data_IF_566215598371
#
_entry.id   IF_566215598371
#
_cell.length_a   1.000
_cell.length_b   1.000
_cell.length_c   1.000
_cell.angle_alpha   90.00
_cell.angle_beta   90.00
_cell.angle_gamma   90.00
#
_symmetry.space_group_name_H-M   'P 1'
#
loop_
_entity.id
_entity.type
_entity.pdbx_description
1 polymer ?
#
# COMPACT_ATOMS: atom_id res chain seq x y z
N UNK A 1 17.61 -9.78 -4.49
CA UNK A 1 15.99 -10.01 -3.51
C UNK A 1 14.94 -9.77 -4.80
N UNK A 2 14.07 -10.19 -4.99
CA UNK A 2 12.92 -10.46 -5.76
C UNK A 2 11.81 -9.16 -5.18
N UNK A 3 10.98 -8.37 -5.16
CA UNK A 3 10.15 -7.41 -5.44
C UNK A 3 9.47 -7.85 -4.42
N UNK A 4 8.71 -9.13 -4.50
CA UNK A 4 7.93 -9.70 -3.50
C UNK A 4 8.44 -9.95 -1.97
N UNK A 5 9.66 -10.53 -2.09
CA UNK A 5 10.28 -10.80 -1.19
C UNK A 5 10.94 -9.30 -0.82
N UNK A 6 11.12 -8.08 -1.12
CA UNK A 6 11.34 -7.13 -0.43
C UNK A 6 10.13 -6.10 -0.10
N UNK A 7 8.69 -6.69 -1.18
CA UNK A 7 7.73 -5.82 -0.33
C UNK A 7 7.04 -6.22 0.99
N UNK A 8 7.65 -7.58 1.56
CA UNK A 8 6.91 -8.67 2.31
C UNK A 8 7.29 -8.16 3.63
N UNK A 9 7.57 -6.73 4.37
CA UNK A 9 7.30 -6.20 5.07
C UNK A 9 6.71 -5.30 5.35
N UNK A 10 6.01 -4.89 7.05
CA UNK A 10 4.83 -4.01 6.81
C UNK A 10 5.62 -2.96 7.04
N UNK A 11 7.04 -2.30 7.31
CA UNK A 11 6.65 -0.90 7.33
C UNK A 11 7.43 -0.64 6.01
N UNK A 12 7.61 -1.54 4.93
CA UNK A 12 8.38 -1.61 3.64
C UNK A 12 7.01 -0.67 2.72
N UNK A 13 5.81 -1.38 3.20
CA UNK A 13 4.55 -1.58 2.48
C UNK A 13 3.99 -0.38 3.15
N UNK A 14 4.01 0.63 3.99
CA UNK A 14 3.48 1.63 4.99
C UNK A 14 5.02 2.67 4.22
N UNK A 15 5.77 3.02 3.59
CA UNK A 15 6.47 3.53 2.77
C UNK A 15 5.93 3.62 1.34
N UNK A 16 5.85 2.25 0.86
CA UNK A 16 4.92 2.54 -0.39
C UNK A 16 3.76 2.83 -0.60
N UNK A 17 2.95 3.00 0.53
CA UNK A 17 1.63 3.49 0.55
C UNK A 17 2.15 4.82 0.88
N UNK A 18 2.99 5.55 1.63
CA UNK A 18 3.11 7.23 1.72
C UNK A 18 3.93 7.52 0.14
N UNK A 19 4.25 6.87 -0.61
CA UNK A 19 4.93 7.48 -1.53
C UNK A 19 3.94 7.23 -2.68
N UNK A 20 2.87 6.11 -2.67
CA UNK A 20 1.74 5.52 -3.41
C UNK A 20 1.23 6.95 -4.15
N UNK A 21 1.09 7.37 -5.94
CA UNK A 21 0.65 7.92 -6.67
C UNK A 21 2.15 8.70 -6.84
N UNK A 22 2.06 10.04 -7.28
CA UNK A 22 3.27 11.20 -8.15
C UNK A 22 3.50 11.54 -6.14
N UNK A 23 3.90 11.36 -5.16
CA UNK A 23 4.30 11.99 -4.10
C UNK A 23 5.34 11.75 -4.27
N UNK A 24 6.08 12.87 -3.94
CA UNK A 24 7.87 12.74 -3.75
C UNK A 24 8.10 13.24 -2.15
N UNK A 25 8.57 12.70 -1.57
CA UNK A 25 8.84 12.83 0.06
C UNK A 25 10.43 12.67 0.33
N UNK A 26 11.33 13.14 1.56
CA UNK A 26 12.27 12.98 1.88
C UNK A 26 12.05 12.00 3.16
N UNK A 27 13.11 10.67 3.74
CA UNK A 27 13.29 10.26 4.37
C UNK A 27 12.60 10.55 5.90
N UNK A 28 12.89 12.14 6.14
CA UNK A 28 12.26 12.78 7.14
C UNK A 28 11.00 13.30 7.41
N UNK A 29 10.41 13.47 5.98
CA UNK A 29 9.00 13.45 5.66
C UNK A 29 8.24 12.12 5.40
N UNK A 30 9.17 11.03 5.52
CA UNK A 30 8.37 10.09 5.82
C UNK A 30 8.34 8.80 7.15
N UNK A 31 9.76 9.52 8.35
CA UNK A 31 9.21 9.93 9.37
C UNK A 31 8.37 10.26 10.11
N UNK A 32 8.00 11.20 9.37
CA UNK A 32 6.26 12.22 9.92
C UNK A 32 5.13 11.44 9.84
N UNK A 33 4.77 10.42 8.35
CA UNK A 33 4.03 9.78 8.41
C UNK A 33 3.87 8.33 9.32
N UNK A 34 4.71 8.06 9.68
CA UNK A 34 5.29 6.67 10.29
C UNK A 34 5.51 6.81 11.71
N UNK A 35 4.82 7.79 12.70
CA UNK A 35 5.39 8.10 13.97
C UNK A 35 5.66 6.96 14.31
N UNK A 36 4.87 5.81 14.47
CA UNK A 36 4.80 4.83 15.48
C UNK A 36 6.13 3.65 15.27
N UNK A 37 7.09 4.60 13.94
CA UNK A 37 8.54 3.67 13.46
C UNK A 37 9.32 4.54 13.57
N UNK A 38 10.35 3.70 14.16
CA UNK A 38 11.74 4.77 15.14
C UNK A 38 12.49 5.25 13.39
N UNK A 39 12.81 6.44 13.76
CA UNK A 39 13.51 6.61 12.80
C UNK A 39 14.70 5.81 11.81
N UNK A 40 15.60 5.32 12.83
CA UNK A 40 16.68 4.17 12.28
C UNK A 40 15.95 3.50 11.44
N UNK A 41 14.73 2.66 12.09
CA UNK A 41 13.92 1.63 11.01
C UNK A 41 13.32 2.19 9.94
N UNK A 42 13.16 3.71 10.07
CA UNK A 42 12.21 4.32 8.62
C UNK A 42 13.64 4.75 7.38
N UNK A 43 15.26 4.65 8.19
CA UNK A 43 16.25 5.67 6.96
C UNK A 43 16.56 3.53 6.65
N UNK A 44 16.89 2.90 7.26
CA UNK A 44 16.98 1.59 6.81
C UNK A 44 16.24 0.75 5.88
N UNK A 45 14.81 0.63 6.32
CA UNK A 45 14.15 0.34 4.96
C UNK A 45 14.08 1.03 3.70
N UNK A 46 14.21 2.71 3.85
CA UNK A 46 14.27 3.24 3.00
C UNK A 46 15.24 2.74 1.78
N UNK A 47 16.33 2.89 2.22
CA UNK A 47 17.94 2.22 1.90
C UNK A 47 17.80 1.08 1.12
N UNK A 48 16.87 -0.30 1.85
CA UNK A 48 16.75 -1.30 1.33
C UNK A 48 15.86 -1.49 0.24
N UNK A 49 14.42 -0.47 -0.09
CA UNK A 49 14.02 -0.10 -1.03
C UNK A 49 14.66 0.47 -1.78
N UNK A 50 15.48 1.38 -2.15
CA UNK A 50 16.23 2.35 -3.21
C UNK A 50 17.11 1.08 -3.62
N UNK A 51 17.68 0.05 -2.87
CA UNK A 51 19.01 -1.00 -3.27
C UNK A 51 18.25 -1.81 -3.90
N UNK A 52 16.51 -1.95 -3.76
CA UNK A 52 16.20 -2.72 -4.36
C UNK A 52 15.38 -2.25 -5.57
N UNK A 53 15.52 -0.75 -5.81
CA UNK A 53 14.37 -0.35 -7.02
C UNK A 53 13.50 -0.42 -7.00
N UNK A 54 12.90 0.00 -5.98
CA UNK A 54 11.18 0.08 -6.04
C UNK A 54 11.35 1.94 -5.27
N UNK A 55 12.23 2.24 -4.79
CA UNK A 55 12.60 3.64 -4.63
C UNK A 55 13.42 4.24 -5.61
N UNK A 56 13.50 5.41 -6.10
CA UNK A 56 14.57 6.17 -6.99
C UNK A 56 14.50 7.41 -6.31
N UNK A 57 15.69 7.84 -6.40
CA UNK A 57 15.50 9.14 -6.30
C UNK A 57 15.30 10.64 -7.12
N UNK A 58 13.95 11.07 -6.91
CA UNK A 58 13.70 12.31 -7.60
C UNK A 58 14.27 13.50 -7.96
N UNK A 59 14.86 14.14 -6.41
CA UNK A 59 15.50 14.73 -6.22
C UNK A 59 16.70 14.99 -5.75
N UNK A 60 18.11 15.67 -5.31
CA UNK A 60 18.73 15.91 -4.66
C UNK A 60 19.10 17.17 -4.68
N UNK A 61 19.19 17.95 -3.14
CA UNK A 61 19.51 19.14 -2.99
C UNK A 61 20.28 19.24 -1.46
N UNK A 62 21.35 20.49 -1.90
CA UNK A 62 21.79 20.25 -0.63
C UNK A 62 21.09 21.72 0.87
N UNK A 63 20.67 20.75 1.93
CA UNK A 63 20.03 22.14 2.64
C UNK A 63 21.23 22.16 3.83
N UNK A 64 21.34 23.25 4.32
CA UNK A 64 22.49 23.45 5.03
C UNK A 64 24.14 22.56 5.21
N UNK A 65 24.58 22.10 4.13
CA UNK A 65 25.59 21.80 3.94
C UNK A 65 25.26 19.86 4.00
N UNK A 66 23.81 19.59 4.32
CA UNK A 66 23.67 17.89 4.05
C UNK A 66 22.80 18.05 2.72
N UNK A 67 23.43 16.33 2.28
CA UNK A 67 22.62 16.84 0.63
C UNK A 67 21.20 15.49 1.10
N UNK A 68 20.23 16.62 1.19
CA UNK A 68 19.05 15.89 1.12
C UNK A 68 18.37 15.03 -0.05
N UNK A 69 18.00 14.07 0.12
CA UNK A 69 17.28 13.04 -1.36
C UNK A 69 15.83 13.39 -0.98
N UNK A 70 15.04 13.36 -1.66
CA UNK A 70 13.73 13.70 -2.17
C UNK A 70 13.46 11.54 -3.30
N UNK A 71 12.50 10.78 -2.41
CA UNK A 71 12.54 10.03 -3.03
C UNK A 71 10.84 9.60 -4.05
N UNK A 72 10.85 9.08 -4.95
CA UNK A 72 9.50 8.91 -5.87
C UNK A 72 9.69 7.23 -5.52
N UNK A 73 8.48 6.20 -5.50
CA UNK A 73 7.85 4.91 -5.87
C UNK A 73 8.04 4.82 -7.42
N UNK A 74 8.96 3.85 -7.90
CA UNK A 74 9.31 3.37 -8.97
C UNK A 74 7.56 2.42 -9.39
N UNK A 75 6.19 2.78 -9.92
CA UNK A 75 5.05 2.55 -9.97
C UNK A 75 5.16 0.82 -10.94
N UNK A 76 5.86 0.73 -11.92
CA UNK A 76 6.19 -0.56 -12.18
C UNK A 76 6.83 -1.58 -11.58
N UNK A 77 7.35 -1.36 -10.53
CA UNK A 77 8.18 -2.14 -9.15
C UNK A 77 7.93 -2.19 -7.91
N UNK A 78 6.70 -1.71 -8.14
CA UNK A 78 5.97 -1.77 -6.46
C UNK A 78 4.67 -2.15 -6.39
N UNK A 79 4.53 -3.58 -7.15
CA UNK A 79 3.11 -4.04 -7.54
C UNK A 79 3.75 -5.43 -7.92
N UNK A 80 2.91 -6.53 -7.15
CA UNK A 80 3.34 -8.07 -7.82
C UNK A 80 2.19 -8.50 -8.90
N UNK A 81 3.09 -8.81 -9.67
CA UNK A 81 1.87 -8.50 -11.00
C UNK A 81 1.95 -9.90 -10.96
N UNK A 82 0.59 -10.34 -12.31
CA UNK A 82 0.16 -11.43 -12.17
C UNK A 82 1.32 -12.95 -12.46
N UNK A 83 2.58 -12.51 -12.86
CA UNK A 83 3.27 -13.85 -13.76
C UNK A 83 3.97 -14.20 -11.96
N UNK A 84 4.48 -12.76 -11.28
CA UNK A 84 4.79 -13.10 -9.77
C UNK A 84 3.80 -13.88 -8.68
N UNK A 85 2.78 -13.01 -9.43
CA UNK A 85 1.77 -13.66 -8.18
C UNK A 85 1.78 -15.57 -8.19
N UNK A 86 1.50 -15.48 -9.37
CA UNK A 86 1.12 -17.22 -9.75
C UNK A 86 2.49 -18.07 -9.76
N UNK A 87 3.25 -17.27 -9.12
CA UNK A 87 4.40 -18.41 -8.90
C UNK A 87 4.86 -18.85 -7.57
N UNK A 88 4.33 -17.88 -6.90
CA UNK A 88 3.85 -17.88 -5.15
C UNK A 88 3.81 -19.11 -5.04
N UNK A 89 4.23 -19.76 -3.77
CA UNK A 89 3.78 -20.88 -2.88
C UNK A 89 2.66 -20.64 -2.36
N UNK A 90 1.78 -21.82 -1.83
CA UNK A 90 0.70 -21.12 -0.86
C UNK A 90 1.30 -20.79 0.66
N UNK A 91 2.65 -21.15 0.63
CA UNK A 91 3.02 -20.72 2.22
C UNK A 91 3.62 -19.13 1.73
N UNK A 92 3.93 -18.83 0.68
CA UNK A 92 4.21 -16.96 0.37
C UNK A 92 3.12 -16.79 0.08
N UNK A 93 2.18 -16.71 -0.40
CA UNK A 93 0.74 -16.31 -0.47
C UNK A 93 0.40 -16.18 0.97
N UNK A 94 -0.31 -17.49 1.66
CA UNK A 94 -0.16 -16.81 3.69
C UNK A 94 0.62 -15.80 4.13
N UNK A 95 1.95 -15.56 3.79
CA UNK A 95 2.75 -14.97 4.16
C UNK A 95 2.88 -13.60 4.02
N UNK A 96 2.56 -13.53 2.59
CA UNK A 96 2.35 -11.87 2.18
C UNK A 96 0.80 -11.66 2.63
N UNK A 97 0.02 -12.12 2.58
CA UNK A 97 -1.35 -11.70 2.91
C UNK A 97 -1.34 -11.22 4.26
N UNK A 98 -0.59 -12.16 5.10
CA UNK A 98 -0.85 -11.34 6.50
C UNK A 98 0.34 -10.18 6.64
N UNK A 99 1.38 -10.38 5.53
CA UNK A 99 1.63 -8.86 5.64
C UNK A 99 0.90 -7.38 5.36
N UNK A 100 0.05 -7.90 4.04
CA UNK A 100 -0.44 -7.01 3.64
C UNK A 100 -1.62 -6.72 4.71
N UNK A 101 -2.15 -7.76 6.02
CA UNK A 101 -3.18 -7.12 6.44
C UNK A 101 -2.75 -6.46 8.00
N UNK A 102 -1.39 -7.01 8.49
CA UNK A 102 -0.76 -6.21 9.40
C UNK A 102 -0.38 -4.96 9.46
N UNK A 103 0.16 -4.42 7.77
CA UNK A 103 0.35 -3.14 7.48
C UNK A 103 -1.22 -2.23 7.18
N UNK A 104 -2.56 -2.99 7.24
CA UNK A 104 -3.08 -2.65 6.96
C UNK A 104 -3.91 -2.28 8.48
N UNK A 105 -3.73 -2.79 9.39
CA UNK A 105 -4.05 -2.46 10.50
C UNK A 105 -3.14 -1.92 11.39
N UNK A 106 -1.45 -1.77 10.94
CA UNK A 106 -1.08 -0.51 11.23
C UNK A 106 -1.27 0.81 11.36
N UNK A 107 -1.49 1.27 9.67
CA UNK A 107 -2.28 2.65 8.95
C UNK A 107 -3.36 2.60 9.61
N UNK A 108 -4.48 1.89 10.15
CA UNK A 108 -5.38 2.37 10.59
C UNK A 108 -5.46 2.36 12.08
N UNK A 109 -4.62 2.28 12.83
CA UNK A 109 -4.27 2.37 14.68
C UNK A 109 -3.59 3.73 13.92
N UNK A 110 -2.43 4.17 13.17
CA UNK A 110 -1.86 5.15 12.89
C UNK A 110 -2.76 6.79 12.66
N UNK A 111 -4.15 5.95 12.45
CA UNK A 111 -5.69 6.92 11.81
C UNK A 111 -6.03 7.53 12.85
N UNK A 112 -6.28 6.50 13.74
CA UNK A 112 -6.89 6.14 15.09
C UNK A 112 -6.30 7.25 16.50
N UNK A 113 -4.64 6.94 16.18
CA UNK A 113 -3.78 8.01 16.49
C UNK A 113 -3.91 9.27 16.64
N UNK A 114 -4.55 9.89 15.35
CA UNK A 114 -4.85 11.43 15.56
C UNK A 114 -6.12 12.25 16.28
N UNK A 115 -5.66 12.99 16.70
CA UNK A 115 -6.37 13.70 17.25
C UNK A 115 -7.68 14.17 17.17
N UNK A 116 -8.04 14.27 15.76
CA UNK A 116 -9.05 14.43 14.73
C UNK A 116 -9.82 13.22 14.49
N UNK A 117 -8.90 12.00 14.75
CA UNK A 117 -9.58 10.68 14.22
C UNK A 117 -11.47 11.00 14.31
N UNK A 118 -12.32 10.77 13.22
CA UNK A 118 -13.66 10.60 13.44
C UNK A 118 -13.94 9.36 12.31
N UNK A 119 -13.97 7.80 12.75
CA UNK A 119 -14.46 7.04 12.06
C UNK A 119 -15.67 6.83 11.15
N UNK A 120 -16.60 7.74 11.90
CA UNK A 120 -18.04 8.33 11.69
C UNK A 120 -18.17 8.67 10.05
N UNK A 121 -17.56 9.75 10.82
CA UNK A 121 -17.52 11.38 9.80
C UNK A 121 -16.72 11.02 8.69
N UNK A 122 -15.61 10.43 8.55
CA UNK A 122 -14.59 9.68 7.54
C UNK A 122 -15.29 8.75 6.78
N UNK A 123 -16.44 7.82 7.26
CA UNK A 123 -17.24 7.10 6.36
C UNK A 123 -16.51 5.58 6.48
N UNK A 124 -15.62 5.33 7.43
CA UNK A 124 -15.16 4.10 7.63
C UNK A 124 -15.91 3.31 7.16
N UNK A 125 -15.59 2.11 6.04
CA UNK A 125 -16.77 1.08 6.38
C UNK A 125 -16.26 -0.34 6.79
N UNK A 126 -16.72 -0.88 7.48
CA UNK A 126 -16.49 -2.15 8.19
C UNK A 126 -17.12 -3.26 7.51
N UNK A 127 -17.83 -3.28 6.43
CA UNK A 127 -18.42 -4.34 5.88
C UNK A 127 -17.92 -5.01 5.11
N UNK A 128 -18.07 -6.31 5.67
CA UNK A 128 -17.28 -7.70 4.17
C UNK A 128 -19.39 -8.39 3.96
N UNK A 129 -19.18 -8.82 2.40
CA UNK A 129 -19.97 -9.56 2.24
C UNK A 129 -19.30 -10.50 1.55
N UNK A 130 -20.22 -11.88 1.77
CA UNK A 130 -20.12 -13.07 1.10
C UNK A 130 -21.44 -13.32 -0.01
N UNK A 131 -20.61 -13.38 -1.19
CA UNK A 131 -21.60 -13.69 -2.21
C UNK A 131 -21.67 -14.40 -3.33
N UNK A 132 -21.89 -14.87 -3.85
CA UNK A 132 -22.17 -16.37 -4.41
C UNK A 132 -22.01 -15.48 -6.29
N UNK A 133 -21.02 -15.99 -6.55
CA UNK A 133 -20.45 -15.39 -7.93
C UNK A 133 -19.78 -16.42 -9.07
N UNK A 134 -20.04 -16.78 -10.03
CA UNK A 134 -19.36 -17.27 -10.79
C UNK A 134 -18.30 -16.64 -11.55
N UNK A 135 -17.04 -17.75 -12.27
CA UNK A 135 -15.62 -16.90 -12.61
C UNK A 135 -16.24 -15.44 -13.22
N UNK A 136 -16.99 -15.67 -14.08
CA UNK A 136 -17.23 -14.51 -15.50
C UNK A 136 -17.88 -12.98 -14.25
N UNK A 137 -18.70 -13.76 -13.05
CA UNK A 137 -19.40 -12.68 -12.61
C UNK A 137 -18.30 -12.26 -11.67
N UNK A 138 -17.47 -13.14 -11.24
CA UNK A 138 -16.17 -12.20 -10.47
C UNK A 138 -15.51 -11.26 -11.52
N UNK A 139 -15.09 -11.62 -12.13
CA UNK A 139 -13.85 -10.90 -13.58
C UNK A 139 -14.87 -9.58 -14.32
N UNK A 140 -16.33 -9.77 -13.75
CA UNK A 140 -17.26 -8.41 -14.32
C UNK A 140 -17.05 -7.84 -12.78
N UNK A 141 -17.26 -7.96 -11.63
CA UNK A 141 -17.06 -7.45 -10.48
C UNK A 141 -15.44 -6.52 -10.20
N UNK A 142 -14.53 -7.71 -10.34
CA UNK A 142 -13.06 -6.53 -10.22
C UNK A 142 -13.09 -5.22 -11.77
N UNK A 143 -13.70 -5.76 -12.95
CA UNK A 143 -14.17 -4.76 -13.94
C UNK A 143 -14.68 -3.51 -13.79
N UNK A 144 -15.45 -3.77 -12.80
CA UNK A 144 -16.69 -2.63 -12.45
C UNK A 144 -15.71 -1.66 -11.76
N UNK A 145 -14.83 -2.47 -10.13
CA UNK A 145 -14.17 -1.78 -9.33
C UNK A 145 -13.02 -1.20 -9.39
N UNK A 146 -12.40 -2.03 -10.87
CA UNK A 146 -11.55 -1.15 -11.35
C UNK A 146 -11.83 0.00 -11.77
N UNK A 147 -12.97 -0.21 -12.65
CA UNK A 147 -13.16 0.83 -13.65
C UNK A 147 -13.44 2.44 -12.39
N UNK A 148 -14.23 1.74 -11.73
CA UNK A 148 -14.60 2.43 -9.99
C UNK A 148 -13.39 3.51 -9.55
N UNK A 149 -12.61 2.64 -9.19
CA UNK A 149 -11.27 3.21 -8.47
C UNK A 149 -9.90 3.91 -9.66
N UNK A 150 -9.99 3.44 -10.69
CA UNK A 150 -8.34 3.81 -11.50
C UNK A 150 -8.69 5.12 -11.64
N UNK A 151 -10.02 5.62 -12.14
CA UNK A 151 -9.96 6.94 -12.56
C UNK A 151 -9.35 8.05 -11.31
N UNK A 152 -10.18 7.55 -10.26
CA UNK A 152 -9.80 8.61 -9.16
C UNK A 152 -8.17 8.35 -8.48
N UNK A 153 -7.80 7.79 -8.88
CA UNK A 153 -6.07 7.36 -8.53
C UNK A 153 -5.10 8.39 -8.65
N UNK A 154 -5.59 9.22 -10.21
CA UNK A 154 -5.23 10.48 -10.49
C UNK A 154 -5.47 11.37 -10.00
N UNK A 155 -6.20 11.82 -8.76
CA UNK A 155 -6.94 12.73 -7.74
C UNK A 155 -5.53 14.01 -7.40
N UNK A 156 -5.25 15.18 -7.46
CA UNK A 156 -4.74 15.55 -6.90
C UNK A 156 -5.44 15.96 -5.56
N UNK A 157 -4.07 16.58 -4.48
CA UNK A 157 -4.57 16.76 -3.20
C UNK A 157 -5.04 18.43 -3.20
N UNK A 158 -6.05 18.67 -2.60
CA UNK A 158 -7.03 20.04 -1.98
C UNK A 158 -7.07 19.95 -0.51
N UNK A 159 -7.66 21.13 -0.74
CA UNK A 159 -8.46 21.41 0.72
C UNK A 159 -9.41 20.82 1.27
N UNK A 160 -10.10 20.13 0.40
CA UNK A 160 -11.44 19.40 0.42
C UNK A 160 -11.20 17.82 0.20
N UNK A 161 -10.11 17.60 -0.27
CA UNK A 161 -9.77 15.88 -0.26
C UNK A 161 -8.54 15.46 1.26
N UNK A 162 -9.31 14.20 1.40
CA UNK A 162 -8.07 13.73 2.02
C UNK A 162 -7.91 12.33 1.57
N UNK A 163 -7.17 12.08 1.81
CA UNK A 163 -6.54 10.74 1.44
C UNK A 163 -6.63 9.82 2.04
N UNK A 164 -7.60 8.73 1.26
CA UNK A 164 -7.87 7.28 1.60
C UNK A 164 -6.86 6.31 1.33
N UNK A 165 -6.78 5.03 2.44
CA UNK A 165 -6.40 3.63 2.02
C UNK A 165 -7.12 2.87 1.68
N UNK A 166 -7.92 2.61 0.33
CA UNK A 166 -8.21 1.38 0.39
C UNK A 166 -7.36 0.14 -0.16
N UNK A 167 -8.27 -1.47 0.48
CA UNK A 167 -7.94 -2.45 -0.13
C UNK A 167 -8.91 -3.36 -0.94
N UNK A 168 -9.10 -3.59 -1.97
CA UNK A 168 -10.22 -4.36 -2.07
C UNK A 168 -9.90 -6.06 -1.95
N UNK A 169 -10.07 -6.94 -1.16
CA UNK A 169 -9.73 -7.75 -0.76
C UNK A 169 -10.71 -8.66 -1.38
N UNK A 170 -10.70 -9.65 -2.30
CA UNK A 170 -11.52 -10.87 -2.95
C UNK A 170 -10.89 -12.20 -2.62
N UNK A 171 -11.35 -13.43 -2.24
CA UNK A 171 -11.15 -15.35 -2.30
C UNK A 171 -12.33 -15.40 -1.71
N UNK A 172 -12.07 -16.68 -2.56
CA UNK A 172 -13.33 -17.88 -2.34
C UNK A 172 -13.04 -18.36 -1.02
N UNK A 173 -14.25 -18.19 -0.65
CA UNK A 173 -14.47 -19.21 1.26
C UNK A 173 -15.17 -19.97 1.40
N UNK A 174 -15.87 -20.63 0.01
CA UNK A 174 -16.71 -21.61 -0.28
C UNK A 174 -16.80 -22.73 -1.17
N UNK A 175 -16.47 -23.74 -1.65
CA UNK A 175 -16.50 -24.21 -2.93
C UNK A 175 -18.12 -24.39 -3.45
N UNK A 176 -18.22 -24.05 -4.56
CA UNK A 176 -19.67 -24.23 -5.53
C UNK A 176 -20.68 -25.13 -4.90
N UNK A 177 -21.35 -25.57 -4.40
CA UNK A 177 -22.12 -26.51 -4.33
C UNK A 177 -22.33 -28.18 -5.08
N UNK A 178 -21.89 -28.93 -4.98
CA UNK A 178 -21.10 -30.47 -5.88
C UNK A 178 -22.83 -31.08 -6.23
N UNK A 179 -23.34 -30.85 -7.20
CA UNK A 179 -24.83 -31.49 -7.63
C UNK A 179 -24.98 -32.91 -6.57
#
# INVERSE_FOLDING_TARGET
MDSAELLAHPVRLRIVHALRGERVLTTAQLCERLPDVSKATVYRHVDLLVDGAILEVAEAQRVRGVLERHYRLRGDRAVIDEDAAAALSTADHRRVFAIAMTTLLAEFNAYLDRDDADPAADLVGYRQHAIWLSDNEVRDLIGALRSAIVPVLGNEPTPQRARYLLSPILFPVEEPPRE
#
